data_IF_521159400159
#
_entry.id   IF_521159400159
#
_cell.length_a   1.000
_cell.length_b   1.000
_cell.length_c   1.000
_cell.angle_alpha   90.00
_cell.angle_beta   90.00
_cell.angle_gamma   90.00
#
_symmetry.space_group_name_H-M   'P 1'
#
loop_
_entity.id
_entity.type
_entity.pdbx_description
1 polymer ?
#
# COMPACT_ATOMS: atom_id res chain seq x y z
N UNK A 1 23.44 3.73 -6.02
CA UNK A 1 23.04 5.40 -6.46
C UNK A 1 22.27 6.22 -5.75
N UNK A 2 22.80 7.85 -5.69
CA UNK A 2 21.36 8.50 -4.74
C UNK A 2 20.35 8.84 -5.71
N UNK A 3 19.53 8.48 -5.35
CA UNK A 3 17.88 8.83 -5.71
C UNK A 3 17.68 10.52 -4.62
N UNK A 4 17.91 11.43 -4.96
CA UNK A 4 17.17 12.94 -4.17
C UNK A 4 15.71 12.70 -3.87
N UNK A 5 15.21 13.18 -2.63
CA UNK A 5 13.75 12.88 -1.81
C UNK A 5 13.69 14.59 -1.70
N UNK A 6 12.47 15.23 -2.07
CA UNK A 6 12.19 16.35 -1.76
C UNK A 6 11.85 16.56 -0.39
N UNK A 7 12.54 17.41 0.61
CA UNK A 7 12.39 17.72 1.90
C UNK A 7 10.39 18.29 2.09
N UNK A 8 9.81 18.32 2.90
CA UNK A 8 10.15 16.83 4.24
C UNK A 8 10.11 15.80 3.94
N UNK A 9 11.21 15.18 4.48
CA UNK A 9 11.33 13.17 4.17
C UNK A 9 12.07 12.55 5.19
N UNK A 10 11.74 11.83 5.76
CA UNK A 10 11.86 10.76 6.77
C UNK A 10 11.89 9.32 6.28
N UNK A 11 12.77 9.21 6.01
CA UNK A 11 13.02 7.61 5.53
C UNK A 11 12.28 6.34 6.40
N UNK A 12 12.84 6.59 8.19
CA UNK A 12 12.36 5.82 9.23
C UNK A 12 10.66 5.60 9.00
N UNK A 13 10.11 6.86 9.25
CA UNK A 13 8.70 6.91 9.50
C UNK A 13 8.22 6.44 7.69
N UNK A 14 8.88 6.94 6.56
CA UNK A 14 8.15 6.38 5.20
C UNK A 14 8.36 5.23 5.35
N UNK A 15 9.42 4.47 5.82
CA UNK A 15 9.35 2.71 5.56
C UNK A 15 8.97 2.02 6.99
N UNK A 16 8.51 2.24 8.00
CA UNK A 16 7.96 1.99 9.19
C UNK A 16 6.45 0.93 8.68
N UNK A 17 5.75 1.25 7.90
CA UNK A 17 4.94 -0.23 7.47
C UNK A 17 5.45 -1.48 7.07
N UNK A 18 6.90 -1.41 6.40
CA UNK A 18 7.76 -2.63 6.78
C UNK A 18 8.20 -3.56 7.59
N UNK A 19 8.55 -3.02 8.58
CA UNK A 19 8.59 -3.39 10.04
C UNK A 19 7.39 -3.41 11.27
N UNK A 20 5.89 -2.93 10.88
CA UNK A 20 4.78 -2.83 12.08
C UNK A 20 4.64 -3.95 11.74
N UNK A 21 4.55 -5.52 10.65
CA UNK A 21 3.77 -6.31 10.68
C UNK A 21 4.12 -7.72 11.20
N UNK A 22 5.26 -7.55 11.10
CA UNK A 22 6.62 -8.54 11.07
C UNK A 22 7.12 -8.81 9.91
N UNK A 23 8.05 -10.21 9.47
CA UNK A 23 9.05 -10.22 8.19
C UNK A 23 7.96 -9.92 7.35
N UNK A 24 8.49 -10.01 6.18
CA UNK A 24 7.46 -9.63 4.84
C UNK A 24 8.33 -9.87 3.69
N UNK A 25 8.01 -11.13 3.24
CA UNK A 25 9.18 -11.70 2.18
C UNK A 25 9.32 -10.88 0.61
N UNK A 26 8.04 -10.39 0.43
CA UNK A 26 8.23 -9.04 -0.64
C UNK A 26 9.04 -8.10 -0.82
N UNK A 27 8.93 -7.34 0.56
CA UNK A 27 9.67 -6.36 0.95
C UNK A 27 9.96 -6.18 2.66
N UNK A 28 11.45 -7.03 2.31
CA UNK A 28 11.69 -7.37 3.40
C UNK A 28 12.79 -6.49 4.36
N UNK A 29 12.43 -6.34 5.31
CA UNK A 29 13.20 -4.73 6.28
C UNK A 29 14.49 -5.37 6.65
N UNK A 30 15.95 -5.70 6.74
CA UNK A 30 16.94 -6.33 7.44
C UNK A 30 17.51 -5.29 7.60
N UNK A 31 18.37 -5.07 8.79
CA UNK A 31 19.50 -3.98 9.04
C UNK A 31 19.70 -2.56 8.70
N UNK A 32 18.42 -1.99 8.92
CA UNK A 32 18.22 -0.50 8.33
C UNK A 32 17.78 -0.43 6.69
N UNK A 33 17.84 -1.66 6.08
CA UNK A 33 17.75 -1.48 4.69
C UNK A 33 16.37 -2.54 4.06
N UNK A 34 15.81 -1.80 2.88
CA UNK A 34 14.38 -2.39 2.63
C UNK A 34 15.27 -2.91 1.28
N UNK A 35 14.61 -4.22 1.43
CA UNK A 35 15.35 -5.10 -0.05
C UNK A 35 13.89 -5.63 -0.70
N UNK A 36 13.74 -5.54 -2.04
CA UNK A 36 12.72 -6.61 -2.76
C UNK A 36 12.90 -6.93 -4.08
N UNK A 37 12.25 -7.81 -4.56
CA UNK A 37 12.68 -8.22 -5.98
C UNK A 37 11.90 -7.47 -7.14
N UNK A 38 12.63 -6.42 -7.78
CA UNK A 38 11.59 -5.81 -8.81
C UNK A 38 12.53 -6.72 -10.50
N UNK A 39 11.35 -7.62 -11.28
CA UNK A 39 12.05 -7.92 -12.59
C UNK A 39 12.98 -8.82 -12.13
N UNK A 40 13.59 -9.73 -11.19
CA UNK A 40 14.39 -10.79 -11.08
C UNK A 40 15.32 -10.53 -10.45
N UNK A 41 15.59 -8.91 -10.42
CA UNK A 41 16.50 -8.46 -9.78
C UNK A 41 16.77 -7.84 -8.14
N UNK A 42 17.44 -8.11 -7.27
CA UNK A 42 17.15 -7.75 -6.03
C UNK A 42 17.40 -5.96 -6.05
N UNK A 43 16.59 -5.16 -5.43
CA UNK A 43 16.20 -3.56 -5.14
C UNK A 43 16.73 -4.15 -3.30
N UNK A 44 17.85 -2.86 -3.55
CA UNK A 44 17.88 -2.21 -2.08
C UNK A 44 17.61 -0.91 -2.02
N UNK A 45 17.20 -0.41 -0.81
CA UNK A 45 17.06 0.90 -0.43
C UNK A 45 17.28 1.34 1.05
N UNK A 46 18.46 2.29 1.22
CA UNK A 46 18.79 2.65 2.28
C UNK A 46 18.90 4.01 2.62
N UNK A 47 18.32 5.19 3.99
CA UNK A 47 18.46 6.01 4.49
C UNK A 47 19.93 6.58 3.44
N UNK A 48 20.04 7.99 3.22
CA UNK A 48 21.21 8.15 2.98
C UNK A 48 20.70 10.06 3.07
N UNK A 49 22.18 10.99 3.35
CA UNK A 49 22.14 12.14 3.45
C UNK A 49 21.25 12.86 2.01
N UNK A 50 20.02 13.77 2.09
CA UNK A 50 19.44 14.35 0.94
C UNK A 50 18.26 13.38 0.10
N UNK A 51 18.20 11.92 0.57
CA UNK A 51 17.09 10.98 0.01
C UNK A 51 17.51 9.31 0.46
N UNK A 52 17.49 8.89 -0.63
CA UNK A 52 17.61 7.01 -0.27
C UNK A 52 19.04 6.77 -1.30
N UNK A 53 19.69 6.38 -0.64
CA UNK A 53 20.48 5.13 -1.70
C UNK A 53 19.56 3.75 -2.21
N UNK A 54 20.19 3.63 -3.03
CA UNK A 54 19.30 2.47 -4.19
C UNK A 54 19.93 1.67 -5.04
N UNK A 55 19.99 0.32 -4.90
CA UNK A 55 20.40 -0.27 -5.77
C UNK A 55 20.14 -1.57 -6.28
N UNK A 56 20.04 -1.87 -7.48
CA UNK A 56 20.27 -0.94 -8.51
C UNK A 56 19.62 0.05 -8.93
N UNK A 57 19.91 1.09 -9.62
CA UNK A 57 18.94 2.79 -9.37
C UNK A 57 19.27 2.75 -10.97
N UNK A 58 18.06 2.62 -11.81
CA UNK A 58 17.98 2.63 -13.59
C UNK A 58 16.70 2.99 -13.85
N UNK A 59 16.27 2.60 -15.15
CA UNK A 59 14.70 3.18 -15.63
C UNK A 59 14.17 2.12 -15.22
N UNK A 60 14.65 1.09 -14.67
CA UNK A 60 13.36 -0.10 -14.50
C UNK A 60 12.74 0.07 -12.92
N UNK A 61 14.18 0.30 -12.10
CA UNK A 61 13.79 0.64 -10.78
C UNK A 61 13.08 1.87 -10.13
N UNK A 62 13.66 2.87 -11.04
CA UNK A 62 13.56 4.09 -10.35
C UNK A 62 11.51 4.23 -9.99
N UNK A 63 10.94 4.31 -11.06
CA UNK A 63 9.64 4.14 -10.73
C UNK A 63 9.01 3.89 -10.13
N UNK A 64 9.33 1.78 -9.45
CA UNK A 64 9.01 1.17 -8.54
C UNK A 64 9.49 1.59 -6.73
N UNK A 65 10.98 2.08 -7.05
CA UNK A 65 11.22 3.37 -6.05
C UNK A 65 10.43 4.29 -5.55
N UNK A 66 9.87 5.03 -6.29
CA UNK A 66 9.26 6.51 -6.05
C UNK A 66 8.16 6.06 -5.71
N UNK A 67 7.11 5.37 -5.99
CA UNK A 67 6.21 4.27 -5.29
C UNK A 67 6.43 4.16 -3.89
N UNK A 68 7.26 2.91 -3.76
CA UNK A 68 7.96 2.73 -2.24
C UNK A 68 7.92 3.83 -1.31
N UNK A 69 8.19 4.95 -1.80
CA UNK A 69 9.18 5.91 -1.48
C UNK A 69 7.55 7.62 -1.01
N UNK A 70 6.34 6.59 -2.00
CA UNK A 70 5.28 8.24 -1.67
C UNK A 70 5.74 9.22 -2.63
N UNK A 71 6.60 9.44 -3.98
CA UNK A 71 7.18 10.35 -4.45
C UNK A 71 5.98 11.38 -5.37
N UNK A 72 4.80 10.42 -5.48
CA UNK A 72 3.70 10.79 -6.30
C UNK A 72 2.81 11.82 -5.31
N UNK A 73 3.06 11.99 -3.89
CA UNK A 73 2.52 13.04 -3.14
C UNK A 73 3.14 13.81 -3.01
N UNK A 74 2.37 14.92 -2.97
CA UNK A 74 3.14 16.85 -2.60
C UNK A 74 2.64 17.08 -1.25
N UNK A 75 3.66 16.82 -0.59
CA UNK A 75 3.69 17.01 0.94
C UNK A 75 4.17 18.37 1.71
N UNK A 76 4.68 19.11 0.01
CA UNK A 76 4.36 20.49 0.71
C UNK A 76 3.21 20.82 0.55
N UNK A 77 2.58 21.18 -0.28
CA UNK A 77 1.50 21.75 -0.63
C UNK A 77 -0.16 20.95 0.60
N UNK A 78 -0.09 19.81 0.88
CA UNK A 78 -0.67 19.44 1.89
C UNK A 78 0.33 19.58 3.30
N UNK A 79 1.23 19.49 3.61
CA UNK A 79 1.56 20.47 5.32
C UNK A 79 1.14 21.62 5.19
N UNK A 80 0.79 22.49 4.56
CA UNK A 80 0.86 24.19 4.08
C UNK A 80 -0.26 23.93 4.25
N UNK A 81 -1.65 23.18 3.81
CA UNK A 81 -3.20 23.11 3.65
C UNK A 81 -3.20 22.39 5.22
N UNK A 82 -2.39 21.86 5.83
CA UNK A 82 -2.67 20.86 7.21
C UNK A 82 -2.42 22.05 7.90
N UNK A 83 -1.54 22.61 7.97
CA UNK A 83 -0.90 23.55 8.93
C UNK A 83 -1.81 24.86 9.65
N UNK A 84 -3.10 25.14 8.53
CA UNK A 84 -4.42 26.10 8.61
C UNK A 84 -5.10 25.15 9.49
N UNK A 85 -5.03 23.81 9.80
CA UNK A 85 -5.88 23.18 10.13
C UNK A 85 -5.87 22.57 12.34
N UNK A 86 -6.25 23.26 13.49
CA UNK A 86 -5.94 23.23 14.18
C UNK A 86 -6.12 21.57 15.04
N UNK A 87 -7.24 20.94 14.44
CA UNK A 87 -6.86 19.32 14.96
C UNK A 87 -6.18 18.75 13.68
N UNK A 88 -5.55 18.57 12.93
CA UNK A 88 -4.63 18.11 11.75
C UNK A 88 -2.88 18.64 12.20
N UNK A 89 -2.96 19.96 12.31
CA UNK A 89 -1.35 20.61 12.03
C UNK A 89 -0.38 19.80 13.28
N UNK A 90 -1.27 19.33 14.48
CA UNK A 90 -0.36 18.39 15.52
C UNK A 90 0.21 16.91 14.98
N UNK A 91 -0.82 16.61 14.61
CA UNK A 91 -0.75 15.21 13.86
C UNK A 91 0.68 15.58 12.50
N UNK A 92 0.04 16.16 11.96
CA UNK A 92 1.07 16.19 10.90
C UNK A 92 2.63 16.63 10.67
N UNK A 93 2.57 17.86 12.27
CA UNK A 93 3.45 17.91 12.89
C UNK A 93 4.72 16.95 13.78
N UNK A 94 4.05 16.22 14.20
CA UNK A 94 4.26 14.75 14.68
C UNK A 94 5.23 14.05 13.85
N UNK A 95 4.65 13.85 12.41
CA UNK A 95 5.03 12.91 11.18
C UNK A 95 5.70 13.67 10.31
N UNK A 96 6.11 15.11 10.60
CA UNK A 96 6.74 15.58 9.78
C UNK A 96 7.76 14.83 8.86
N UNK A 97 7.58 14.52 7.05
CA UNK A 97 8.18 13.80 6.41
C UNK A 97 7.73 12.85 5.87
N UNK A 98 6.82 12.31 6.68
CA UNK A 98 6.45 10.65 6.70
C UNK A 98 5.78 11.09 4.88
N UNK A 99 6.18 10.01 3.88
CA UNK A 99 5.40 9.91 2.87
C UNK A 99 4.40 8.49 2.72
N UNK A 100 3.32 8.43 2.32
CA UNK A 100 2.77 6.96 2.71
C UNK A 100 3.53 6.09 1.46
N UNK A 101 4.28 4.98 1.45
CA UNK A 101 4.37 4.22 0.37
C UNK A 101 3.30 3.89 -0.36
N UNK A 102 3.18 3.78 -1.92
CA UNK A 102 2.31 2.75 -2.78
C UNK A 102 2.79 1.31 -3.08
N UNK A 103 1.98 0.75 -3.56
CA UNK A 103 2.12 -0.70 -3.76
C UNK A 103 2.73 -0.74 -5.78
N UNK A 104 3.63 -0.82 -5.75
CA UNK A 104 4.11 -0.33 -6.98
C UNK A 104 3.18 -1.38 -8.16
N UNK A 105 2.95 -2.70 -7.82
CA UNK A 105 2.20 -3.51 -8.71
C UNK A 105 0.41 -3.64 -8.07
N UNK A 106 -0.35 -3.94 -9.37
CA UNK A 106 -1.73 -3.51 -8.99
C UNK A 106 -1.92 -4.81 -8.69
N UNK A 107 -1.32 -6.26 -9.20
CA UNK A 107 -2.10 -7.38 -9.02
C UNK A 107 -1.83 -7.49 -7.23
N UNK A 108 -0.57 -7.53 -7.05
CA UNK A 108 0.06 -7.42 -5.68
C UNK A 108 -0.61 -6.73 -4.46
N UNK A 109 -1.52 -5.23 -4.94
CA UNK A 109 -2.05 -4.79 -4.28
C UNK A 109 -3.48 -5.17 -4.47
N UNK A 110 -4.22 -5.88 -5.08
CA UNK A 110 -5.03 -6.52 -5.00
C UNK A 110 -5.63 -7.64 -3.98
N UNK A 111 -4.95 -8.52 -3.96
CA UNK A 111 -4.10 -9.59 -3.72
C UNK A 111 -3.72 -9.38 -1.97
N UNK A 112 -2.72 -8.70 -1.47
CA UNK A 112 -2.35 -8.14 -0.47
C UNK A 112 -3.75 -7.54 0.21
N UNK A 113 -4.71 -6.73 -0.69
CA UNK A 113 -6.06 -6.42 0.24
C UNK A 113 -7.46 -7.57 0.28
N UNK A 114 -7.29 -8.59 -0.04
CA UNK A 114 -7.80 -9.85 -0.18
C UNK A 114 -7.15 -10.71 0.68
N UNK A 115 -6.02 -10.36 1.13
CA UNK A 115 -5.42 -11.15 2.21
C UNK A 115 -5.73 -10.67 3.58
N UNK A 116 -5.54 -9.53 3.42
CA UNK A 116 -5.72 -8.53 4.65
C UNK A 116 -7.38 -8.45 4.86
N UNK A 117 -8.77 -8.63 4.62
CA UNK A 117 -9.99 -8.90 5.10
C UNK A 117 -10.17 -9.29 6.32
N UNK A 118 -10.96 -8.79 6.74
CA UNK A 118 -11.77 -9.61 7.99
C UNK A 118 -10.48 -10.27 8.78
N UNK A 119 -9.08 -10.03 9.03
CA UNK A 119 -8.19 -10.53 9.54
C UNK A 119 -7.31 -9.80 10.08
N UNK A 120 -6.36 -9.93 11.08
CA UNK A 120 -5.60 -9.03 11.78
C UNK A 120 -4.43 -8.69 10.63
N UNK A 121 -3.46 -7.74 10.36
CA UNK A 121 -2.98 -7.23 9.96
C UNK A 121 -1.45 -8.53 9.98
N UNK A 122 -1.06 -9.30 11.25
CA UNK A 122 0.24 -9.62 11.55
C UNK A 122 -0.05 -11.35 10.53
N UNK A 123 -1.32 -11.78 10.99
CA UNK A 123 -1.89 -12.95 10.22
C UNK A 123 -1.75 -12.72 8.51
N UNK A 124 -2.51 -11.31 8.24
CA UNK A 124 -2.50 -11.30 6.11
C UNK A 124 -0.93 -11.71 6.16
N UNK A 125 0.18 -11.05 6.54
CA UNK A 125 1.37 -11.06 6.36
C UNK A 125 1.70 -12.40 6.61
N UNK A 126 1.41 -12.95 7.27
CA UNK A 126 1.86 -14.40 7.68
C UNK A 126 1.45 -15.36 6.32
N UNK A 127 0.42 -15.21 6.02
CA UNK A 127 -0.58 -16.03 5.08
C UNK A 127 0.47 -15.43 3.45
N UNK A 128 0.55 -13.96 3.17
CA UNK A 128 1.04 -13.82 2.12
C UNK A 128 2.75 -14.38 2.01
N UNK A 129 3.53 -14.58 3.00
CA UNK A 129 4.74 -14.64 3.20
C UNK A 129 4.48 -16.57 2.43
N UNK A 130 3.60 -16.81 3.26
CA UNK A 130 3.49 -18.44 2.65
C UNK A 130 2.82 -18.49 1.42
N UNK A 131 2.23 -18.02 0.63
CA UNK A 131 2.16 -17.78 -1.00
C UNK A 131 3.19 -17.16 -1.98
N UNK A 132 4.07 -16.22 -0.85
CA UNK A 132 5.16 -15.68 -1.92
C UNK A 132 6.42 -16.71 -1.88
N UNK A 133 6.68 -17.54 -0.88
CA UNK A 133 8.04 -18.73 -0.74
C UNK A 133 7.30 -20.09 -1.39
N UNK A 134 5.35 -20.03 -1.88
CA UNK A 134 5.39 -21.08 -2.74
C UNK A 134 5.01 -21.07 -4.19
N UNK A 135 4.81 -19.52 -4.21
CA UNK A 135 4.39 -19.29 -5.71
C UNK A 135 5.11 -17.70 -6.54
N UNK A 136 6.01 -17.95 -5.67
CA UNK A 136 7.25 -16.13 -6.12
C UNK A 136 8.30 -17.21 -6.24
N UNK A 137 9.21 -16.34 -6.34
CA UNK A 137 10.55 -16.67 -7.03
C UNK A 137 11.63 -16.08 -5.93
N UNK A 138 12.87 -16.34 -5.05
CA UNK A 138 13.70 -16.15 -4.65
C UNK A 138 14.63 -15.18 -4.99
N UNK A 139 14.78 -13.94 -4.84
CA UNK A 139 15.82 -12.46 -5.42
C UNK A 139 16.65 -12.17 -4.47
N UNK A 140 17.82 -12.85 -4.36
CA UNK A 140 18.41 -12.26 -3.29
C UNK A 140 18.17 -13.11 -1.87
N UNK A 141 17.76 -11.51 -0.92
CA UNK A 141 17.49 -11.81 -0.03
C UNK A 141 15.69 -11.48 0.43
N UNK A 142 15.14 -11.17 -1.07
CA UNK A 142 13.79 -10.69 -1.01
C UNK A 142 13.45 -12.08 -1.65
N UNK A 143 12.04 -11.99 -1.82
CA UNK A 143 11.11 -12.98 -2.93
C UNK A 143 10.16 -12.18 -4.00
N UNK A 144 10.24 -12.63 -4.90
CA UNK A 144 9.66 -11.78 -6.18
C UNK A 144 7.84 -12.20 -5.55
N UNK A 145 6.63 -11.42 -5.56
CA UNK A 145 5.33 -11.92 -5.72
C UNK A 145 4.76 -12.88 -6.88
N UNK A 146 4.60 -13.66 -6.64
CA UNK A 146 3.89 -14.68 -7.54
C UNK A 146 3.07 -13.96 -8.55
N UNK A 147 3.55 -14.05 -10.36
CA UNK A 147 2.36 -13.24 -11.35
C UNK A 147 0.88 -13.60 -11.62
N UNK A 148 0.22 -12.96 -12.05
CA UNK A 148 -1.26 -13.43 -12.24
C UNK A 148 -1.03 -14.25 -13.20
N UNK A 149 -0.24 -14.79 -13.99
CA UNK A 149 -0.15 -15.95 -14.54
C UNK A 149 0.11 -17.31 -13.75
N UNK A 150 0.92 -17.31 -12.90
CA UNK A 150 1.24 -18.33 -12.11
C UNK A 150 0.54 -18.50 -10.94
N UNK A 151 -0.17 -17.86 -10.47
CA UNK A 151 -1.55 -17.73 -9.60
C UNK A 151 -3.12 -18.38 -10.51
N UNK A 152 -2.85 -17.62 -11.61
CA UNK A 152 -4.20 -18.21 -12.36
C UNK A 152 -4.15 -19.89 -12.83
N UNK A 153 -2.62 -20.48 -12.90
CA UNK A 153 -2.69 -22.24 -13.03
C UNK A 153 -2.78 -22.63 -11.33
N UNK A 154 -3.09 -21.82 -10.11
CA UNK A 154 -2.77 -22.90 -9.09
C UNK A 154 -4.43 -23.21 -8.70
N UNK A 155 -4.85 -24.15 -7.80
CA UNK A 155 -6.15 -24.36 -7.41
C UNK A 155 -6.43 -23.46 -6.28
N UNK A 156 -7.85 -23.73 -5.88
CA UNK A 156 -8.27 -23.20 -4.47
C UNK A 156 -7.55 -23.76 -3.28
N UNK A 157 -7.87 -25.16 -3.50
CA UNK A 157 -6.78 -26.15 -2.55
C UNK A 157 -5.67 -25.81 -1.71
N UNK A 158 -4.56 -25.30 -3.12
CA UNK A 158 -3.68 -24.69 -2.40
C UNK A 158 -3.14 -23.88 -2.12
N UNK A 159 -4.41 -22.64 -2.52
CA UNK A 159 -4.15 -21.77 -1.48
C UNK A 159 -4.75 -21.44 -0.08
N UNK A 160 -5.68 -22.28 0.27
CA UNK A 160 -6.46 -22.85 1.24
C UNK A 160 -5.28 -23.40 2.13
N UNK A 161 -4.28 -24.53 1.62
CA UNK A 161 -3.60 -24.99 2.29
C UNK A 161 -2.58 -23.82 2.90
N UNK A 162 -2.74 -22.49 2.38
CA UNK A 162 -1.57 -21.73 2.72
C UNK A 162 -2.07 -21.09 4.05
N UNK A 163 -3.50 -21.43 4.53
CA UNK A 163 -4.18 -20.85 5.44
C UNK A 163 -5.27 -19.50 4.70
N UNK A 164 -5.50 -20.00 3.49
CA UNK A 164 -6.36 -18.34 2.97
C UNK A 164 -7.63 -19.63 3.74
N UNK A 165 -8.65 -18.45 3.34
CA UNK A 165 -10.04 -19.32 3.47
C UNK A 165 -10.45 -19.53 2.28
N UNK A 166 -11.32 -20.54 2.42
CA UNK A 166 -12.08 -21.24 0.82
C UNK A 166 -12.64 -19.90 0.11
N UNK A 167 -13.16 -18.83 0.40
CA UNK A 167 -13.94 -17.38 -0.18
C UNK A 167 -12.37 -16.96 -0.85
N UNK A 168 -11.30 -16.55 -0.09
CA UNK A 168 -10.50 -16.11 -0.29
C UNK A 168 -9.74 -16.26 -1.33
N UNK A 169 -9.56 -17.56 -1.39
CA UNK A 169 -8.61 -18.49 -2.44
C UNK A 169 -9.44 -18.35 -3.44
N UNK A 170 -10.89 -18.64 -3.76
CA UNK A 170 -11.99 -18.39 -4.68
C UNK A 170 -11.47 -16.59 -5.00
N UNK A 171 -11.26 -15.80 -4.82
CA UNK A 171 -11.12 -14.42 -4.89
C UNK A 171 -9.85 -14.07 -5.55
N UNK A 172 -8.40 -14.98 -5.26
CA UNK A 172 -7.11 -14.44 -5.27
C UNK A 172 -7.22 -15.03 -6.51
N UNK A 173 -7.88 -16.73 -6.70
CA UNK A 173 -7.66 -17.00 -8.33
C UNK A 173 -8.67 -16.44 -9.39
N UNK A 174 -9.69 -16.03 -8.73
CA UNK A 174 -11.08 -15.63 -9.51
C UNK A 174 -9.79 -14.36 -10.64
N UNK A 175 -9.66 -13.25 -9.57
CA UNK A 175 -9.07 -11.79 -9.70
C UNK A 175 -7.56 -12.82 -11.06
N UNK A 176 -6.77 -13.58 -10.63
CA UNK A 176 -5.65 -13.97 -11.45
C UNK A 176 -6.37 -14.77 -12.75
N UNK A 177 -7.45 -15.24 -12.89
CA UNK A 177 -8.25 -15.32 -14.14
C UNK A 177 -9.07 -14.68 -14.70
N UNK A 178 -9.76 -13.77 -14.53
CA UNK A 178 -10.17 -12.42 -14.50
C UNK A 178 -9.57 -11.80 -16.34
N UNK A 179 -10.32 -11.56 -16.83
CA UNK A 179 -10.06 -10.83 -18.23
C UNK A 179 -10.07 -9.06 -17.57
N UNK A 180 -9.73 -8.53 -16.63
CA UNK A 180 -9.58 -7.66 -16.14
C UNK A 180 -7.88 -6.80 -16.55
N UNK A 181 -8.09 -5.78 -17.29
CA UNK A 181 -6.81 -5.19 -17.51
C UNK A 181 -6.57 -4.44 -15.93
N UNK A 182 -5.35 -5.15 -15.23
CA UNK A 182 -5.11 -4.35 -13.92
C UNK A 182 -4.26 -2.50 -14.37
N UNK A 183 -3.42 -2.60 -15.23
CA UNK A 183 -2.58 -1.52 -15.53
C UNK A 183 -3.69 -0.34 -16.65
N UNK A 184 -4.96 -0.88 -16.94
CA UNK A 184 -5.81 0.14 -18.00
C UNK A 184 -6.67 1.12 -16.85
N UNK A 185 -6.67 0.39 -15.52
CA UNK A 185 -7.72 1.10 -14.26
C UNK A 185 -6.93 2.57 -13.70
N UNK A 186 -5.64 2.78 -14.32
CA UNK A 186 -4.49 3.88 -14.15
C UNK A 186 -5.52 5.15 -14.79
N UNK A 187 -5.52 4.94 -16.27
CA UNK A 187 -6.26 5.75 -17.10
C UNK A 187 -7.39 6.05 -16.77
N UNK A 188 -8.46 5.28 -16.07
CA UNK A 188 -10.02 5.75 -15.72
C UNK A 188 -9.86 6.91 -14.37
N UNK A 189 -11.72 7.27 -14.69
CA UNK A 189 -11.97 7.95 -13.52
C UNK A 189 -12.42 7.06 -12.46
N UNK A 190 -12.39 7.86 -11.60
CA UNK A 190 -12.21 6.75 -9.81
C UNK A 190 -13.41 6.16 -9.47
N UNK A 191 -14.27 6.71 -10.17
CA UNK A 191 -15.94 6.20 -9.65
C UNK A 191 -15.89 4.40 -11.08
N UNK A 192 -15.12 4.81 -12.73
CA UNK A 192 -14.99 3.49 -12.90
C UNK A 192 -14.11 2.54 -12.85
N UNK A 193 -12.99 2.73 -12.27
CA UNK A 193 -12.36 1.78 -11.44
C UNK A 193 -12.94 1.47 -10.39
N UNK A 194 -13.68 2.14 -9.49
CA UNK A 194 -14.29 1.69 -8.16
C UNK A 194 -15.51 0.53 -8.62
N UNK A 195 -15.95 0.76 -10.06
CA UNK A 195 -17.02 -0.22 -10.40
C UNK A 195 -16.59 -1.07 -11.16
N UNK A 196 -15.35 -1.09 -11.67
CA UNK A 196 -15.09 -2.02 -12.61
C UNK A 196 -14.45 -3.15 -11.55
N UNK A 197 -13.60 -2.72 -10.39
CA UNK A 197 -13.10 -3.53 -9.04
C UNK A 197 -14.37 -3.87 -8.48
N UNK A 198 -15.48 -3.78 -8.03
CA UNK A 198 -16.49 -4.32 -7.32
C UNK A 198 -17.37 -5.31 -7.99
N UNK A 199 -17.30 -5.29 -9.86
CA UNK A 199 -17.54 -6.76 -10.38
C UNK A 199 -16.88 -7.23 -10.17
N UNK A 200 -15.68 -7.55 -9.59
CA UNK A 200 -14.68 -8.92 -9.49
C UNK A 200 -15.34 -9.37 -8.22
N UNK A 201 -15.95 -10.93 -8.44
CA UNK A 201 -16.33 -11.42 -7.38
C UNK A 201 -14.94 -11.74 -5.85
N UNK A 202 -15.54 -11.11 -4.80
CA UNK A 202 -14.95 -10.52 -3.34
C UNK A 202 -13.88 -9.70 -3.87
N UNK A 203 -14.31 -8.36 -4.19
CA UNK A 203 -13.59 -7.28 -4.20
C UNK A 203 -14.93 -5.91 -4.25
N UNK A 204 -15.05 -5.66 -2.74
CA UNK A 204 -15.67 -4.70 -1.98
C UNK A 204 -15.22 -3.63 -2.37
N UNK A 205 -16.05 -2.33 -2.24
CA UNK A 205 -15.86 -0.78 -1.76
C UNK A 205 -14.71 -0.59 -1.04
N UNK A 206 -14.55 -0.76 0.08
CA UNK A 206 -13.30 -1.04 1.31
C UNK A 206 -12.06 -1.49 0.25
N UNK A 207 -12.25 -2.59 -0.40
CA UNK A 207 -11.02 -3.36 -1.31
C UNK A 207 -10.52 -2.16 -2.74
N UNK A 208 -11.39 -1.12 -2.95
CA UNK A 208 -11.33 -0.42 -4.64
C UNK A 208 -10.89 0.77 -3.81
N UNK A 209 -11.32 1.55 -3.03
CA UNK A 209 -10.97 2.73 -1.84
C UNK A 209 -9.39 2.76 -1.87
N UNK A 210 -9.26 1.46 -1.03
CA UNK A 210 -7.67 1.09 -0.99
C UNK A 210 -6.74 0.99 -2.43
N UNK A 211 -7.43 0.55 -3.20
CA UNK A 211 -6.44 0.38 -4.73
C UNK A 211 -6.10 1.75 -5.06
N UNK A 212 -7.45 2.97 -5.25
CA UNK A 212 -7.67 3.77 -5.01
C UNK A 212 -6.24 5.11 -4.65
N UNK A 213 -5.95 4.51 -3.21
CA UNK A 213 -5.49 5.25 -2.69
C UNK A 213 -4.23 4.81 -2.45
N UNK A 214 -3.33 3.53 -2.19
CA UNK A 214 -2.51 2.97 -2.47
C UNK A 214 -1.56 2.17 -3.41
N UNK A 215 -2.43 1.59 -4.45
CA UNK A 215 -2.02 1.78 -5.56
C UNK A 215 -1.94 2.72 -6.92
N UNK A 216 -3.26 3.45 -6.91
CA UNK A 216 -3.17 4.60 -7.76
C UNK A 216 -2.38 6.07 -7.29
N UNK A 217 -2.43 5.78 -5.58
CA UNK A 217 -2.23 7.36 -5.23
C UNK A 217 -3.21 8.59 -5.28
N UNK A 218 -4.04 8.53 -5.64
CA UNK A 218 -5.13 8.96 -6.08
C UNK A 218 -5.67 10.30 -4.76
N UNK A 219 -5.16 11.58 -4.99
CA UNK A 219 -5.57 12.84 -3.71
C UNK A 219 -6.76 12.74 -3.13
N UNK A 220 -7.56 12.22 -3.71
CA UNK A 220 -9.43 12.40 -3.07
C UNK A 220 -9.60 11.37 -2.93
N UNK A 221 -8.76 9.45 -2.88
CA UNK A 221 -9.39 8.77 -2.42
C UNK A 221 -9.53 8.83 -1.16
N UNK A 222 -11.05 8.38 -0.35
CA UNK A 222 -11.08 7.96 1.19
C UNK A 222 -11.64 6.78 1.33
N UNK A 223 -11.03 5.82 1.99
CA UNK A 223 -11.09 4.58 2.58
C UNK A 223 -12.26 4.36 3.95
N UNK A 224 -12.87 5.09 3.43
CA UNK A 224 -14.34 5.40 4.39
C UNK A 224 -14.64 3.89 5.32
N UNK A 225 -14.88 3.07 4.79
CA UNK A 225 -15.20 2.12 5.11
C UNK A 225 -14.34 1.06 5.93
N UNK A 226 -12.95 1.98 6.29
CA UNK A 226 -11.71 1.45 6.72
C UNK A 226 -12.16 1.54 8.80
N UNK A 227 -11.94 0.30 9.09
CA UNK A 227 -12.24 0.86 10.46
C UNK A 227 -11.34 1.24 11.51
N UNK A 228 -10.07 1.43 11.32
CA UNK A 228 -9.21 2.01 11.62
C UNK A 228 -9.54 3.37 11.37
N UNK A 229 -9.38 4.04 10.57
CA UNK A 229 -9.46 5.32 9.93
C UNK A 229 -11.00 5.87 10.22
N UNK A 230 -12.10 5.28 10.29
CA UNK A 230 -12.88 5.64 11.15
C UNK A 230 -12.56 5.58 12.50
N UNK A 231 -11.95 4.83 13.15
CA UNK A 231 -11.79 5.74 15.08
C UNK A 231 -10.98 6.44 15.08
N UNK A 232 -10.16 6.95 14.06
CA UNK A 232 -9.23 8.24 13.96
C UNK A 232 -9.73 9.65 13.43
N UNK A 233 -11.09 8.74 13.00
CA UNK A 233 -12.06 10.37 12.60
C UNK A 233 -13.03 10.85 13.33
N UNK A 234 -13.61 9.34 14.43
CA UNK A 234 -14.10 9.57 15.45
C UNK A 234 -13.69 10.34 16.70
N UNK A 235 -11.92 9.85 17.13
CA UNK A 235 -11.42 10.16 17.79
C UNK A 235 -10.84 11.66 17.56
N UNK A 236 -10.76 12.44 16.42
CA UNK A 236 -9.83 13.75 16.13
C UNK A 236 -11.32 14.76 16.04
N UNK A 237 -12.19 14.23 15.52
CA UNK A 237 -13.23 14.94 14.96
C UNK A 237 -14.72 14.57 15.93
N UNK A 238 -14.64 13.86 16.23
CA UNK A 238 -16.28 13.32 16.74
C UNK A 238 -16.37 12.90 15.94
N UNK A 239 -17.19 13.08 14.66
CA UNK A 239 -17.69 12.26 13.88
C UNK A 239 -17.91 11.02 13.78
N UNK A 240 -19.20 10.66 13.14
CA UNK A 240 -19.76 9.26 13.58
C UNK A 240 -19.57 9.14 11.69
N UNK A 241 -20.19 10.10 10.86
CA UNK A 241 -20.61 9.89 8.94
C UNK A 241 -18.87 9.99 8.86
N UNK A 242 -18.19 9.08 8.68
CA UNK A 242 -16.98 9.10 8.33
C UNK A 242 -16.29 9.31 6.90
N UNK A 243 -17.83 9.19 5.91
CA UNK A 243 -18.54 9.24 4.63
C UNK A 243 -18.08 10.52 3.98
N UNK A 244 -19.01 11.12 5.30
CA UNK A 244 -19.46 12.83 4.70
C UNK A 244 -18.37 13.61 4.73
N UNK A 245 -17.14 13.12 6.13
CA UNK A 245 -15.93 13.82 6.81
C UNK A 245 -15.26 13.78 5.95
N UNK A 246 -14.85 13.10 4.55
CA UNK A 246 -14.29 13.40 3.52
C UNK A 246 -14.14 14.84 2.64
N UNK A 247 -15.06 14.87 2.94
CA UNK A 247 -15.49 16.06 2.15
C UNK A 247 -14.54 17.61 2.50
N UNK A 248 -14.26 17.06 4.27
CA UNK A 248 -13.26 18.15 5.36
C UNK A 248 -11.88 18.42 4.64
N UNK A 249 -11.15 17.23 3.50
CA UNK A 249 -10.00 17.01 3.62
C UNK A 249 -9.60 17.02 2.41
N UNK A 250 -10.96 17.91 1.22
CA UNK A 250 -10.47 18.30 -0.40
C UNK A 250 -9.46 19.15 0.27
N UNK A 251 -8.13 19.46 -1.20
CA UNK A 251 -8.01 17.91 -1.75
C UNK A 251 -7.23 16.87 -1.82
N UNK A 252 -6.89 16.50 -0.15
CA UNK A 252 -5.54 15.99 0.77
C UNK A 252 -6.73 14.74 1.54
N UNK A 253 -7.66 13.93 0.86
CA UNK A 253 -8.66 13.16 1.27
C UNK A 253 -7.67 11.80 1.95
N UNK A 254 -6.72 11.01 0.96
CA UNK A 254 -6.07 10.26 0.98
C UNK A 254 -4.88 10.80 1.83
N UNK A 255 -4.04 11.65 1.60
CA UNK A 255 -3.25 11.63 2.36
C UNK A 255 -3.18 12.24 3.75
N UNK A 256 -4.64 12.84 4.20
CA UNK A 256 -5.27 12.68 5.75
C UNK A 256 -5.70 11.26 6.04
N UNK A 257 -6.28 10.26 5.01
CA UNK A 257 -6.20 8.81 5.85
C UNK A 257 -4.81 8.63 6.21
N UNK A 258 -3.85 8.30 5.15
CA UNK A 258 -2.86 8.06 5.96
C UNK A 258 -1.63 8.63 6.96
N UNK A 259 -1.76 9.70 6.81
CA UNK A 259 -1.39 10.27 8.57
C UNK A 259 -2.58 9.77 9.81
N UNK A 260 -3.94 10.03 9.34
CA UNK A 260 -4.62 9.52 10.43
C UNK A 260 -4.20 8.09 11.03
N UNK A 261 -4.14 7.23 10.11
CA UNK A 261 -3.39 5.86 10.12
C UNK A 261 -2.01 5.54 10.79
N UNK A 262 -1.39 6.48 10.36
CA UNK A 262 0.32 6.46 11.12
C UNK A 262 0.48 6.85 12.28
N UNK A 263 -0.81 6.44 13.09
CA UNK A 263 -0.18 6.63 14.94
C UNK A 263 -0.88 5.16 15.42
N UNK A 264 -1.13 4.38 14.31
CA UNK A 264 -1.05 3.27 14.55
C UNK A 264 0.25 2.49 13.89
N UNK A 265 1.15 2.48 12.88
CA UNK A 265 2.65 2.44 12.53
C UNK A 265 3.52 2.58 13.35
N UNK A 266 3.79 3.40 14.08
CA UNK A 266 4.52 3.68 15.17
C UNK A 266 4.34 3.37 16.16
N UNK A 267 5.17 2.87 17.07
CA UNK A 267 5.01 2.57 18.71
C UNK A 267 4.97 4.06 19.32
#
# INVERSE_FOLDING_TARGET
ALLAVPAPFDFALTTARFRAFGLDRASLWQDGTLYRAVNGRELRLAAAPGGVEVEPLDAETEPVVRRLLGLEFDLGAFSAWAAERPELAPLVARFAGFRPALSPDPFEALVTSITAQQVSLRAAVAIRNRLVERFGEPVGRAWAFPTRERLAAASEDDLVGLGFSRRKAEYVIGLARSDLDLNALAALPDDEVKARLVAQRGLGEWTADWFLARHLGRPRAWPAGDLALRKAVVALYGETDVRAAGARFEPFQNLTAHYLLAQFLTP
#
